data_IF_674974580966
#
_entry.id   IF_674974580966
#
_cell.length_a   1.000
_cell.length_b   1.000
_cell.length_c   1.000
_cell.angle_alpha   90.00
_cell.angle_beta   90.00
_cell.angle_gamma   90.00
#
_symmetry.space_group_name_H-M   'P 1'
#
loop_
_entity.id
_entity.type
_entity.pdbx_description
1 polymer ?
#
# COMPACT_ATOMS: atom_id res chain seq x y z
N UNK A 1 3.96 -27.85 -1.03
CA UNK A 1 3.84 -26.95 -0.92
C UNK A 1 3.22 -25.78 -1.55
N UNK A 2 2.54 -25.15 -0.77
CA UNK A 2 0.94 -24.16 -1.96
C UNK A 2 1.42 -23.34 -3.05
N UNK A 3 1.82 -23.18 -3.91
CA UNK A 3 1.38 -22.62 -4.88
C UNK A 3 1.89 -21.35 -5.01
N UNK A 4 0.73 -20.56 -4.29
CA UNK A 4 0.84 -19.07 -3.80
C UNK A 4 2.22 -18.74 -3.02
N UNK A 5 2.71 -19.98 -2.05
CA UNK A 5 3.57 -19.45 -1.24
C UNK A 5 5.27 -19.28 -2.18
N UNK A 6 5.13 -20.61 -3.24
CA UNK A 6 6.27 -20.76 -4.19
C UNK A 6 6.37 -19.46 -5.32
N UNK A 7 5.23 -19.07 -5.64
CA UNK A 7 5.55 -17.77 -6.74
C UNK A 7 5.84 -16.70 -6.09
N UNK A 8 5.15 -16.69 -4.14
CA UNK A 8 5.44 -15.33 -3.43
C UNK A 8 7.09 -15.37 -3.26
N UNK A 9 7.58 -16.26 -2.54
CA UNK A 9 9.16 -16.77 -2.66
C UNK A 9 9.62 -16.37 -3.93
N UNK A 10 9.29 -16.60 -4.84
CA UNK A 10 9.81 -15.82 -5.85
C UNK A 10 10.28 -15.04 -6.50
N UNK A 11 8.83 -14.37 -6.41
CA UNK A 11 8.82 -12.57 -6.20
C UNK A 11 9.47 -11.90 -5.83
N UNK A 12 9.52 -12.27 -4.57
CA UNK A 12 10.39 -11.91 -3.00
C UNK A 12 12.03 -12.15 -3.07
N UNK A 13 12.78 -12.93 -3.98
CA UNK A 13 14.01 -13.15 -4.45
C UNK A 13 14.36 -12.46 -6.01
N UNK A 14 13.34 -12.28 -6.57
CA UNK A 14 13.47 -11.66 -8.24
C UNK A 14 12.96 -10.38 -8.67
N UNK A 15 11.95 -10.07 -7.69
CA UNK A 15 10.90 -8.90 -8.36
C UNK A 15 10.63 -7.64 -7.59
N UNK A 16 11.74 -7.66 -6.60
CA UNK A 16 11.52 -6.52 -5.02
C UNK A 16 13.31 -6.15 -5.37
N UNK A 17 12.94 -4.43 -4.97
CA UNK A 17 14.38 -3.91 -4.80
C UNK A 17 15.05 -4.30 -3.74
N UNK A 18 16.11 -4.45 -2.76
CA UNK A 18 16.95 -4.76 -2.28
C UNK A 18 16.56 -3.84 -1.08
N UNK A 19 17.17 -2.25 -1.58
CA UNK A 19 16.98 -1.12 -1.01
C UNK A 19 16.42 -0.39 -1.66
N UNK A 20 15.05 0.80 -1.07
CA UNK A 20 14.20 1.39 -1.61
C UNK A 20 14.73 2.94 -1.33
N UNK A 21 14.07 4.02 -1.47
CA UNK A 21 15.17 5.36 -1.08
C UNK A 21 14.39 6.65 -1.91
N UNK A 22 13.93 7.18 -1.05
CA UNK A 22 13.48 8.45 -0.76
C UNK A 22 13.85 9.74 -0.72
N UNK A 23 13.07 11.15 -0.66
CA UNK A 23 13.66 12.18 -0.34
C UNK A 23 12.66 12.90 0.67
N UNK A 24 13.31 13.13 2.40
CA UNK A 24 12.39 14.59 2.51
C UNK A 24 13.14 15.58 2.93
N UNK A 25 12.92 16.98 2.69
CA UNK A 25 13.46 18.59 2.57
C UNK A 25 14.74 18.22 2.68
N UNK A 26 15.41 17.50 1.41
CA UNK A 26 17.06 16.98 1.15
C UNK A 26 17.40 16.17 1.96
N UNK A 27 17.21 15.28 2.50
CA UNK A 27 17.47 13.89 3.07
C UNK A 27 17.15 12.61 2.56
N UNK A 28 18.31 12.26 2.35
CA UNK A 28 17.98 10.78 1.57
C UNK A 28 17.72 10.02 2.67
N UNK A 29 16.79 9.05 2.64
CA UNK A 29 15.69 8.28 3.31
C UNK A 29 16.09 6.80 2.86
N UNK A 30 17.00 5.80 3.43
CA UNK A 30 17.13 4.41 3.02
C UNK A 30 16.01 3.43 3.35
N UNK A 31 15.30 2.75 2.95
CA UNK A 31 14.23 1.67 3.82
C UNK A 31 14.82 0.25 2.68
N UNK A 32 14.66 -0.92 3.25
CA UNK A 32 14.31 -1.98 3.00
C UNK A 32 12.91 -2.82 3.36
N UNK A 33 12.24 -3.04 1.73
CA UNK A 33 11.02 -3.80 1.65
C UNK A 33 11.90 -5.43 1.82
N UNK A 34 11.07 -6.39 2.87
CA UNK A 34 11.16 -7.53 3.79
C UNK A 34 11.06 -8.29 2.76
N UNK A 35 10.20 -8.33 1.98
CA UNK A 35 9.29 -9.35 1.11
C UNK A 35 7.45 -9.47 1.72
N UNK A 36 6.79 -9.83 1.39
CA UNK A 36 5.32 -10.50 1.48
C UNK A 36 5.60 -11.56 2.26
N UNK A 37 4.86 -11.67 3.67
CA UNK A 37 3.72 -10.70 3.69
C UNK A 37 3.98 -9.83 4.72
N UNK A 38 5.81 -9.65 5.06
CA UNK A 38 6.46 -8.93 6.27
C UNK A 38 6.08 -7.65 5.82
N UNK A 39 6.70 -7.22 4.58
CA UNK A 39 6.26 -5.84 4.32
C UNK A 39 7.83 -5.33 4.27
N UNK A 40 7.78 -4.56 5.72
CA UNK A 40 8.64 -3.52 6.56
C UNK A 40 9.10 -4.53 8.00
N UNK A 41 10.31 -4.56 8.09
CA UNK A 41 10.71 -4.77 8.92
C UNK A 41 10.47 -3.67 10.47
N UNK A 42 9.51 -3.77 11.71
CA UNK A 42 9.90 -2.66 12.20
C UNK A 42 11.36 -1.86 13.07
N UNK A 43 12.09 -2.62 13.53
CA UNK A 43 13.05 -2.54 14.15
C UNK A 43 13.94 -1.60 12.94
N UNK A 44 14.37 -2.40 11.69
CA UNK A 44 14.97 -2.09 10.71
C UNK A 44 14.16 -0.51 9.67
N UNK A 45 13.22 -0.41 9.74
CA UNK A 45 12.47 0.39 9.43
C UNK A 45 12.88 1.77 10.57
N UNK A 46 12.68 1.22 12.03
CA UNK A 46 12.63 2.59 12.79
C UNK A 46 14.52 2.88 12.75
N UNK A 47 15.28 2.16 12.63
CA UNK A 47 16.47 2.41 12.73
C UNK A 47 16.82 3.36 11.76
N UNK A 48 16.17 2.79 10.04
CA UNK A 48 16.67 3.82 8.97
C UNK A 48 16.19 5.22 9.27
N UNK A 49 14.61 5.71 9.96
CA UNK A 49 14.40 6.71 10.19
C UNK A 49 15.42 7.13 10.75
N UNK A 50 15.43 7.15 11.96
CA UNK A 50 16.63 7.83 12.87
C UNK A 50 17.75 8.00 12.48
N UNK A 51 18.70 6.91 11.54
CA UNK A 51 19.96 7.43 11.43
C UNK A 51 19.93 8.29 9.87
N UNK A 52 18.87 8.23 9.27
CA UNK A 52 18.62 9.36 8.05
C UNK A 52 18.38 10.66 8.50
N UNK A 53 18.37 11.00 9.91
CA UNK A 53 17.79 12.35 10.07
C UNK A 53 18.59 12.56 11.46
N UNK A 54 19.11 11.60 12.10
CA UNK A 54 19.82 12.09 13.17
C UNK A 54 19.11 12.46 14.34
N UNK A 55 18.04 11.53 14.41
CA UNK A 55 16.81 11.89 15.33
C UNK A 55 16.28 10.68 16.13
N UNK A 56 16.27 11.18 17.30
CA UNK A 56 15.58 9.97 18.31
C UNK A 56 14.00 9.95 18.19
N UNK A 57 13.07 9.28 17.73
CA UNK A 57 11.48 9.49 18.24
C UNK A 57 11.59 8.80 20.01
N UNK A 58 9.98 9.40 20.34
CA UNK A 58 9.54 9.09 21.45
C UNK A 58 9.05 7.90 21.49
N UNK A 59 8.80 7.54 22.48
CA UNK A 59 8.50 5.66 22.90
C UNK A 59 7.15 6.20 21.82
N UNK A 60 5.84 7.14 22.07
CA UNK A 60 4.87 7.24 21.67
C UNK A 60 4.99 7.46 19.62
N UNK A 61 6.14 8.32 19.55
CA UNK A 61 6.29 8.00 17.85
C UNK A 61 6.20 6.78 17.45
N UNK A 62 7.21 6.13 18.11
CA UNK A 62 7.91 5.07 17.69
C UNK A 62 6.34 3.60 17.68
N UNK A 63 5.86 3.58 18.66
CA UNK A 63 4.28 2.99 18.67
C UNK A 63 3.38 3.31 17.65
N UNK A 64 3.60 4.54 17.70
CA UNK A 64 2.32 4.93 16.18
C UNK A 64 3.06 4.39 15.08
N UNK A 65 4.15 4.64 14.37
CA UNK A 65 4.84 3.72 13.07
C UNK A 65 4.52 2.62 13.38
N UNK A 66 4.82 1.64 14.38
CA UNK A 66 4.79 0.47 14.60
C UNK A 66 3.23 -0.12 14.22
N UNK A 67 2.33 0.96 14.87
CA UNK A 67 0.94 0.36 14.39
C UNK A 67 0.18 1.01 13.27
N UNK A 68 0.90 1.73 12.55
CA UNK A 68 1.04 2.25 10.89
C UNK A 68 1.11 0.61 10.12
N UNK A 69 2.49 0.43 10.26
CA UNK A 69 2.84 -0.67 9.76
C UNK A 69 2.50 -2.05 9.89
N UNK A 70 1.53 -2.47 11.07
CA UNK A 70 0.36 -2.86 11.49
C UNK A 70 -1.15 -2.70 10.43
N UNK A 71 -1.35 -1.88 9.96
CA UNK A 71 -2.53 -1.44 9.41
C UNK A 71 -2.23 -1.84 7.82
N UNK A 72 -0.98 -1.35 7.38
CA UNK A 72 -0.77 -1.22 6.00
C UNK A 72 -0.48 -3.33 5.96
N UNK A 73 0.22 -4.10 6.54
CA UNK A 73 0.23 -5.50 6.54
C UNK A 73 -1.25 -6.20 6.73
N UNK A 74 -2.27 -5.51 7.55
CA UNK A 74 -3.48 -6.15 7.56
C UNK A 74 -4.10 -5.88 6.67
N UNK A 75 -4.12 -4.71 5.22
CA UNK A 75 -4.78 -4.50 4.93
C UNK A 75 -4.09 -5.35 3.32
N UNK A 76 -2.97 -5.35 3.36
CA UNK A 76 -2.28 -6.18 2.14
C UNK A 76 -2.65 -7.97 2.39
N UNK A 77 -2.60 -8.45 3.91
CA UNK A 77 -3.11 -9.52 3.73
C UNK A 77 -4.45 -9.91 3.44
N UNK A 78 -5.80 -8.83 4.00
CA UNK A 78 -6.76 -8.82 3.40
C UNK A 78 -7.12 -9.14 1.76
N UNK A 79 -6.42 -8.03 1.18
CA UNK A 79 -6.24 -8.43 -0.27
C UNK A 79 -5.92 -9.23 -1.02
N UNK A 80 -4.42 -9.98 -0.35
CA UNK A 80 -4.15 -11.21 -1.12
C UNK A 80 -5.22 -12.57 -0.68
N UNK A 81 -5.47 -12.57 0.61
CA UNK A 81 -6.83 -13.73 0.51
C UNK A 81 -7.51 -13.65 -0.09
N UNK A 82 -8.46 -12.34 -0.24
CA UNK A 82 -9.52 -11.91 -1.20
C UNK A 82 -9.39 -12.41 -2.82
N UNK A 83 -7.67 -12.05 -3.33
CA UNK A 83 -7.09 -12.30 -4.22
C UNK A 83 -6.88 -13.83 -4.83
N UNK A 84 -6.34 -15.08 -3.52
CA UNK A 84 -6.18 -16.13 -3.88
C UNK A 84 -7.58 -16.75 -3.93
N UNK A 85 -8.72 -16.36 -2.96
CA UNK A 85 -9.91 -16.78 -3.61
C UNK A 85 -10.84 -16.92 -5.01
N UNK A 86 -10.14 -15.73 -5.46
CA UNK A 86 -10.84 -15.55 -6.77
C UNK A 86 -9.94 -16.36 -7.65
N UNK A 87 -9.04 -15.77 -7.58
CA UNK A 87 -7.95 -17.14 -8.46
C UNK A 87 -8.12 -18.50 -8.12
N UNK A 88 -8.91 -19.31 -7.30
CA UNK A 88 -8.81 -20.69 -7.23
C UNK A 88 -10.27 -20.80 -8.01
N UNK A 89 -10.70 -19.83 -7.95
CA UNK A 89 -12.17 -20.30 -8.81
C UNK A 89 -12.04 -20.70 -10.37
N UNK A 90 -10.44 -20.44 -11.01
CA UNK A 90 -10.09 -20.62 -12.18
C UNK A 90 -9.87 -22.08 -12.47
N UNK A 91 -9.42 -22.69 -11.44
CA UNK A 91 -8.56 -24.28 -11.60
C UNK A 91 -6.83 -24.43 -12.42
N UNK A 92 -6.91 -23.33 -13.18
CA UNK A 92 -5.63 -23.49 -13.97
C UNK A 92 -4.51 -22.87 -12.93
N UNK A 93 -3.14 -23.67 -12.78
CA UNK A 93 -2.45 -23.38 -12.00
C UNK A 93 -1.54 -22.27 -12.64
N UNK A 94 -1.22 -22.09 -14.18
CA UNK A 94 -0.43 -21.60 -14.75
C UNK A 94 -1.17 -20.15 -14.54
N UNK A 95 -2.19 -20.13 -15.12
CA UNK A 95 -3.48 -18.62 -14.92
C UNK A 95 -2.94 -18.08 -13.84
N UNK A 96 -3.27 -19.04 -12.76
CA UNK A 96 -3.30 -18.25 -11.16
C UNK A 96 -1.74 -18.38 -11.00
N UNK A 97 -1.01 -18.42 -11.30
CA UNK A 97 0.45 -18.27 -11.10
C UNK A 97 0.92 -16.99 -12.15
N UNK A 98 0.54 -16.58 -13.45
CA UNK A 98 0.90 -15.53 -13.93
C UNK A 98 -0.42 -14.50 -13.24
N UNK A 99 -1.54 -14.46 -12.92
CA UNK A 99 -1.98 -13.23 -12.57
C UNK A 99 -2.08 -12.99 -10.94
N UNK A 100 -1.90 -13.66 -9.95
CA UNK A 100 -1.22 -13.68 -8.78
C UNK A 100 0.35 -13.03 -8.52
N UNK A 101 1.56 -13.47 -9.67
CA UNK A 101 2.69 -12.81 -10.22
C UNK A 101 2.11 -10.98 -10.43
N UNK A 102 1.32 -10.56 -11.34
CA UNK A 102 0.60 -9.71 -11.46
C UNK A 102 0.24 -8.82 -10.39
N UNK A 103 -0.49 -9.66 -9.54
CA UNK A 103 -1.09 -8.82 -8.16
C UNK A 103 -0.02 -8.29 -7.19
N UNK A 104 0.99 -9.33 -6.95
CA UNK A 104 2.43 -8.81 -6.65
C UNK A 104 2.82 -7.37 -6.79
N UNK A 105 3.30 -7.72 -8.03
CA UNK A 105 3.85 -6.78 -9.02
C UNK A 105 3.31 -5.34 -8.39
N UNK A 106 2.05 -5.45 -8.63
CA UNK A 106 1.12 -4.09 -8.31
C UNK A 106 1.50 -3.45 -6.72
N UNK A 107 1.15 -4.67 -6.09
CA UNK A 107 0.79 -4.45 -4.20
C UNK A 107 2.01 -4.32 -4.06
N UNK A 108 3.66 -4.42 -4.48
CA UNK A 108 4.48 -4.12 -3.81
C UNK A 108 4.80 -2.36 -4.55
N UNK A 109 4.17 -1.98 -5.86
CA UNK A 109 4.50 -0.64 -6.40
C UNK A 109 3.73 -0.13 -5.74
N UNK A 110 2.60 -0.06 -5.09
CA UNK A 110 1.52 0.61 -4.17
C UNK A 110 2.23 0.67 -3.29
N UNK A 111 2.27 0.13 -2.70
CA UNK A 111 3.01 -0.51 -1.20
C UNK A 111 4.65 1.02 -0.99
N UNK A 112 5.38 0.02 -1.90
CA UNK A 112 6.30 1.12 -2.16
C UNK A 112 6.38 2.91 -2.54
N UNK A 113 5.61 2.98 -3.35
CA UNK A 113 5.07 4.67 -3.88
C UNK A 113 4.42 4.82 -2.53
N UNK A 114 3.54 4.28 -1.64
CA UNK A 114 2.68 4.55 -0.23
C UNK A 114 3.74 4.87 0.93
N UNK A 115 4.80 4.36 1.03
CA UNK A 115 5.97 4.65 2.22
C UNK A 115 7.00 5.55 1.56
N UNK A 116 7.19 5.80 0.39
CA UNK A 116 8.40 6.57 0.09
C UNK A 116 7.51 7.86 -0.14
N UNK A 117 6.09 8.28 -0.26
CA UNK A 117 5.70 9.41 -0.39
C UNK A 117 4.50 9.71 0.18
N UNK A 118 4.30 8.72 1.13
CA UNK A 118 3.28 9.18 2.57
C UNK A 118 3.88 8.22 3.62
N UNK A 119 4.14 7.80 4.22
CA UNK A 119 4.39 7.07 5.20
C UNK A 119 5.42 8.00 5.93
N UNK A 120 6.85 8.18 5.08
CA UNK A 120 7.89 8.28 5.68
C UNK A 120 7.64 9.74 6.02
N UNK A 121 7.00 10.72 4.56
CA UNK A 121 6.61 12.08 5.22
C UNK A 121 5.92 12.09 6.23
N UNK A 122 4.67 11.47 6.89
CA UNK A 122 4.04 11.80 8.08
C UNK A 122 4.73 11.33 9.27
N UNK A 123 5.91 10.21 8.79
CA UNK A 123 6.60 10.42 10.17
C UNK A 123 7.21 11.39 10.49
N UNK A 124 7.92 12.22 9.43
CA UNK A 124 8.95 13.44 10.08
C UNK A 124 8.42 14.68 10.36
N UNK A 125 6.76 14.94 9.53
CA UNK A 125 6.09 15.85 9.77
C UNK A 125 5.19 15.39 11.35
N UNK A 126 5.37 14.65 11.61
CA UNK A 126 4.41 14.49 13.55
C UNK A 126 5.61 14.39 14.14
N UNK A 127 7.18 14.06 13.33
CA UNK A 127 7.93 14.12 14.84
C UNK A 127 8.52 16.00 14.83
N UNK A 128 8.75 16.78 13.58
CA UNK A 128 8.80 17.97 13.61
C UNK A 128 7.37 19.17 13.69
N UNK A 129 6.39 18.55 14.14
CA UNK A 129 5.26 19.36 14.65
C UNK A 129 4.98 20.47 13.55
N UNK A 130 5.52 19.91 12.26
CA UNK A 130 4.86 20.52 11.16
C UNK A 130 3.84 19.63 10.48
N UNK A 131 3.40 21.42 9.38
CA UNK A 131 2.13 21.09 8.79
C UNK A 131 2.70 20.61 7.35
N UNK A 132 2.78 19.22 6.75
CA UNK A 132 2.39 18.62 5.77
C UNK A 132 2.62 19.72 4.25
N UNK A 133 3.43 19.90 3.62
CA UNK A 133 3.53 20.35 2.36
C UNK A 133 3.86 19.61 1.29
N UNK A 134 2.84 19.83 0.66
CA UNK A 134 2.93 19.39 -1.46
C UNK A 134 2.91 20.68 -2.05
N UNK A 135 4.04 21.15 -2.50
CA UNK A 135 4.49 22.30 -3.37
C UNK A 135 4.37 23.49 -2.80
N UNK A 136 3.53 24.48 -3.17
CA UNK A 136 2.93 25.41 -2.11
C UNK A 136 1.37 25.81 -1.68
N UNK A 137 0.97 24.29 -1.18
CA UNK A 137 0.14 23.76 -0.17
C UNK A 137 0.52 23.60 0.92
N UNK A 138 0.18 23.64 1.98
CA UNK A 138 -0.20 23.48 3.71
C UNK A 138 -1.29 22.09 3.75
N UNK A 139 -1.00 21.75 4.32
CA UNK A 139 -2.03 20.55 5.14
C UNK A 139 -2.13 20.51 6.23
N UNK A 140 -2.99 19.63 7.09
CA UNK A 140 -3.29 19.26 8.46
C UNK A 140 -2.52 17.47 7.79
N UNK A 141 -1.41 17.42 9.22
CA UNK A 141 -0.71 16.46 8.50
C UNK A 141 -1.54 14.71 8.44
N UNK A 142 -2.40 14.54 9.93
CA UNK A 142 -3.21 13.98 10.31
C UNK A 142 -4.22 13.66 9.31
N UNK A 143 -4.92 14.57 8.91
CA UNK A 143 -6.17 14.47 8.15
C UNK A 143 -5.27 14.54 6.45
N UNK A 144 -4.75 14.68 5.86
CA UNK A 144 -3.41 14.62 4.79
C UNK A 144 -3.25 13.25 4.94
N UNK A 145 -2.63 12.70 6.03
CA UNK A 145 -2.22 11.18 5.92
C UNK A 145 -3.50 10.12 5.64
N UNK A 146 -4.77 10.22 6.79
CA UNK A 146 -5.66 9.75 6.53
C UNK A 146 -6.36 9.42 4.99
N UNK A 147 -6.23 10.72 4.01
CA UNK A 147 -6.84 10.55 3.08
C UNK A 147 -5.64 9.79 2.04
N UNK A 148 -4.59 10.21 1.96
CA UNK A 148 -3.45 8.85 1.28
C UNK A 148 -3.54 7.32 1.48
N UNK A 149 -3.86 7.35 3.10
CA UNK A 149 -4.00 5.96 3.39
C UNK A 149 -4.79 5.19 2.99
N UNK A 150 -6.47 6.56 2.98
CA UNK A 150 -7.27 5.55 1.92
C UNK A 150 -7.27 5.55 0.42
N UNK A 151 -6.20 6.51 -0.14
CA UNK A 151 -5.96 6.12 -1.77
C UNK A 151 -5.11 4.85 -1.37
N UNK A 152 -4.22 4.26 -0.47
CA UNK A 152 -3.61 2.93 -0.83
C UNK A 152 -4.93 1.94 -0.58
N UNK A 153 -6.16 1.93 0.40
CA UNK A 153 -6.63 1.24 0.34
C UNK A 153 -7.52 0.98 -0.88
N UNK A 154 -8.00 1.91 -1.61
CA UNK A 154 -8.87 2.01 -3.02
C UNK A 154 -7.43 1.37 -4.21
N UNK A 155 -6.37 1.61 -4.09
CA UNK A 155 -5.37 1.30 -5.06
C UNK A 155 -5.18 0.16 -5.04
N UNK A 156 -5.31 -0.92 -3.73
CA UNK A 156 -5.34 -2.30 -3.37
C UNK A 156 -6.72 -3.00 -4.02
N UNK A 157 -7.83 -2.20 -3.80
CA UNK A 157 -8.96 -2.18 -3.93
C UNK A 157 -9.28 -2.49 -5.68
N UNK A 158 -8.53 -1.56 -6.42
CA UNK A 158 -8.35 -1.49 -7.53
C UNK A 158 -7.95 -2.65 -8.49
N UNK A 159 -6.63 -2.89 -7.87
CA UNK A 159 -5.65 -4.53 -8.10
C UNK A 159 -6.33 -5.66 -7.97
N UNK A 160 -7.38 -5.80 -6.95
CA UNK A 160 -8.16 -6.62 -6.95
C UNK A 160 -9.79 -6.69 -8.01
N UNK A 161 -9.85 -5.68 -8.66
CA UNK A 161 -10.53 -5.22 -9.18
C UNK A 161 -9.81 -6.40 -10.63
N UNK A 162 -8.62 -5.37 -10.70
CA UNK A 162 -7.57 -5.76 -12.27
C UNK A 162 -7.51 -7.34 -12.14
N UNK A 163 -7.15 -7.72 -10.63
CA UNK A 163 -7.85 -9.80 -10.81
C UNK A 163 -9.01 -10.04 -11.75
N UNK A 164 -10.40 -9.56 -10.65
CA UNK A 164 -11.61 -10.14 -11.37
C UNK A 164 -11.73 -9.80 -12.85
N UNK A 165 -11.11 -8.75 -13.35
CA UNK A 165 -11.40 -8.20 -14.83
C UNK A 165 -10.46 -9.49 -15.77
N UNK A 166 -9.50 -10.21 -15.03
CA UNK A 166 -8.33 -10.90 -15.58
C UNK A 166 -9.28 -12.02 -16.02
N UNK A 167 -10.04 -12.82 -14.53
CA UNK A 167 -10.46 -13.32 -14.50
C UNK A 167 -11.95 -13.55 -15.07
N UNK A 168 -12.93 -12.47 -15.88
CA UNK A 168 -13.78 -12.58 -16.31
C UNK A 168 -13.38 -12.28 -18.09
N UNK A 169 -12.34 -12.03 -18.18
CA UNK A 169 -12.09 -12.47 -19.85
C UNK A 169 -11.73 -13.62 -20.13
N UNK A 170 -11.18 -14.41 -18.96
CA UNK A 170 -11.31 -16.56 -19.21
C UNK A 170 -13.02 -16.87 -19.29
N UNK A 171 -13.53 -16.11 -18.00
CA UNK A 171 -14.89 -16.97 -18.39
C UNK A 171 -16.04 -15.77 -18.34
N UNK A 172 -16.18 -15.48 -19.70
CA UNK A 172 -17.18 -14.18 -20.06
C UNK A 172 -18.34 -14.41 -19.72
N UNK A 173 -18.73 -15.14 -19.33
CA UNK A 173 -20.68 -15.36 -19.25
C UNK A 173 -20.41 -15.49 -17.60
N UNK A 174 -19.66 -15.20 -16.54
CA UNK A 174 -19.74 -15.39 -15.42
C UNK A 174 -20.53 -14.27 -14.95
N UNK A 175 -22.07 -14.74 -14.38
CA UNK A 175 -22.60 -13.25 -13.69
C UNK A 175 -22.32 -13.01 -12.28
N UNK A 176 -21.93 -13.51 -11.44
CA UNK A 176 -21.16 -13.67 -10.26
C UNK A 176 -19.96 -12.30 -10.54
N UNK A 177 -18.99 -13.00 -11.16
CA UNK A 177 -17.85 -12.41 -11.56
C UNK A 177 -18.24 -11.21 -11.99
N UNK A 178 -19.16 -10.33 -13.23
CA UNK A 178 -19.36 -9.34 -13.65
C UNK A 178 -20.30 -8.53 -12.38
N UNK A 179 -20.93 -9.26 -11.75
CA UNK A 179 -22.03 -8.18 -10.44
C UNK A 179 -20.57 -7.66 -9.63
N UNK A 180 -19.88 -8.57 -9.14
CA UNK A 180 -18.59 -8.44 -8.41
C UNK A 180 -17.89 -7.37 -8.75
N UNK A 181 -17.37 -7.28 -9.96
CA UNK A 181 -16.74 -6.13 -10.69
C UNK A 181 -17.50 -4.50 -10.94
N UNK A 182 -18.65 -4.77 -10.81
CA UNK A 182 -19.85 -3.38 -11.06
C UNK A 182 -19.80 -3.18 -9.99
N UNK A 183 -19.69 -3.69 -8.41
CA UNK A 183 -19.99 -3.67 -7.17
C UNK A 183 -18.87 -2.69 -6.98
N UNK A 184 -17.37 -3.30 -7.21
CA UNK A 184 -16.04 -2.88 -6.99
C UNK A 184 -16.04 -1.12 -7.77
N UNK A 185 -16.60 -1.37 -8.70
CA UNK A 185 -16.52 0.10 -9.36
C UNK A 185 -17.79 1.19 -8.47
N UNK A 186 -19.44 1.06 -8.17
CA UNK A 186 -19.44 1.61 -7.56
C UNK A 186 -19.03 2.13 -6.34
N UNK A 187 -18.58 0.92 -5.13
CA UNK A 187 -18.02 1.37 -3.72
C UNK A 187 -16.18 2.25 -4.12
N UNK A 188 -15.51 2.10 -5.08
CA UNK A 188 -14.33 2.66 -5.60
C UNK A 188 -15.13 4.12 -5.89
N UNK A 189 -16.33 4.58 -6.48
CA UNK A 189 -16.32 5.94 -6.97
C UNK A 189 -16.83 6.55 -5.53
N UNK A 190 -17.73 5.83 -4.80
CA UNK A 190 -17.82 6.34 -3.57
C UNK A 190 -16.34 6.58 -2.47
N UNK A 191 -15.18 5.75 -2.05
CA UNK A 191 -13.83 6.27 -1.74
C UNK A 191 -13.14 6.80 -2.66
N UNK A 192 -13.12 7.34 -3.55
CA UNK A 192 -12.84 8.42 -4.51
C UNK A 192 -13.46 9.92 -4.21
N UNK A 193 -14.59 10.08 -3.66
CA UNK A 193 -15.57 11.08 -3.20
C UNK A 193 -15.10 11.66 -1.71
N UNK A 194 -14.77 10.59 -1.02
CA UNK A 194 -14.22 10.04 0.26
C UNK A 194 -12.58 11.14 0.63
N UNK A 195 -11.81 10.12 -0.26
CA UNK A 195 -10.37 11.04 -0.21
C UNK A 195 -10.33 12.45 -1.01
N UNK A 196 -11.29 12.61 -1.92
CA UNK A 196 -11.55 14.59 -2.34
C UNK A 196 -11.93 15.16 -1.10
N UNK A 197 -12.84 14.74 -0.38
CA UNK A 197 -13.37 15.74 0.98
C UNK A 197 -12.40 15.42 1.89
N UNK A 198 -11.40 14.25 2.83
CA UNK A 198 -10.43 14.52 3.51
C UNK A 198 -9.82 15.39 3.15
N UNK A 199 -8.91 15.50 1.82
CA UNK A 199 -8.00 16.23 0.72
C UNK A 199 -8.06 17.67 1.20
N UNK A 200 -9.77 18.03 1.21
CA UNK A 200 -10.13 19.16 0.57
C UNK A 200 -10.17 19.45 3.01
N UNK A 201 -10.62 18.75 3.18
CA UNK A 201 -10.42 19.26 4.99
C UNK A 201 -8.97 19.60 5.53
N UNK A 202 -7.82 18.64 4.88
CA UNK A 202 -6.63 18.86 5.16
C UNK A 202 -6.04 20.12 4.70
N UNK A 203 -6.61 20.69 3.94
CA UNK A 203 -6.18 22.04 3.26
C UNK A 203 -6.01 23.41 4.34
N UNK A 204 -4.96 23.43 4.74
CA UNK A 204 -4.63 24.82 5.89
C UNK A 204 -4.94 26.14 4.82
N UNK A 205 -5.97 26.95 4.96
CA UNK A 205 -6.31 27.99 4.49
C UNK A 205 -4.80 28.93 4.82
N UNK A 206 -4.19 29.46 4.52
CA UNK A 206 -3.46 30.71 4.96
C UNK A 206 -3.69 31.94 4.51
#
# INVERSE_FOLDING_TARGET
>A
MDEYFRVQENFNLTSVAKQNCTKFEGYQINWCFEGFPKLISKPSFLTYLQTSFDYQFSSLMIDAIEQEIDKIRFLFNQVDEATKRYLNELGDVAIITRNYSRFLLNAYSDLKNFVNETLINWVFYNALHEDWKEKTMRYDTEIFYQARFKKLELDFQNNLKKTLKAIYKLIPNDQTIKLMIATYEADMKQKELCIVKLRSQAKLNK
#
